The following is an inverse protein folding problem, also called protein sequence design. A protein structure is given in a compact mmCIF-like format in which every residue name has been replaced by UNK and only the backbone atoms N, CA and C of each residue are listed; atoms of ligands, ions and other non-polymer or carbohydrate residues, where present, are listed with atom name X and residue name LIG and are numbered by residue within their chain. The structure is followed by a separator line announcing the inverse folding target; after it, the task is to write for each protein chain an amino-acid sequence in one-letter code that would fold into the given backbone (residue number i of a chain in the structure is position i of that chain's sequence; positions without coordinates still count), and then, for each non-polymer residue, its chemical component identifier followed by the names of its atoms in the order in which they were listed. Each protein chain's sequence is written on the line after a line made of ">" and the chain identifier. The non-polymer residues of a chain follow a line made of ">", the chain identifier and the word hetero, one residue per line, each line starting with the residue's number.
data_IF_396845996816
#
_entry.id   IF_396845996816
#
_cell.length_a   1.000
_cell.length_b   1.000
_cell.length_c   1.000
_cell.angle_alpha   90.00
_cell.angle_beta   90.00
_cell.angle_gamma   90.00
#
_symmetry.space_group_name_H-M   'P 1'
#
loop_
_entity.id
_entity.type
_entity.pdbx_description
1 polymer ?
#
# COMPACT_ATOMS: atom_id res chain seq x y z
N UNK A 1 11.42 -8.43 0.46
CA UNK A 1 9.89 -9.14 0.48
C UNK A 1 8.94 -7.93 1.43
N UNK A 2 7.97 -7.93 0.79
CA UNK A 2 6.80 -7.10 1.36
C UNK A 2 6.14 -7.09 2.85
N UNK A 3 7.16 -6.36 3.71
CA UNK A 3 6.70 -6.17 5.39
C UNK A 3 5.58 -6.87 5.61
N UNK A 4 4.37 -6.61 5.01
CA UNK A 4 3.11 -7.05 4.98
C UNK A 4 2.20 -8.07 4.37
N UNK A 5 2.87 -9.05 3.52
CA UNK A 5 2.19 -9.81 2.41
C UNK A 5 2.16 -10.76 3.23
N UNK A 6 3.38 -11.43 3.77
CA UNK A 6 3.00 -12.41 4.46
C UNK A 6 1.72 -12.56 5.92
N UNK A 7 0.99 -11.60 5.92
CA UNK A 7 0.03 -12.50 6.32
C UNK A 7 -1.15 -12.95 5.56
N UNK A 8 -1.10 -12.26 4.14
CA UNK A 8 -2.44 -12.91 3.08
C UNK A 8 -2.20 -15.00 3.28
N UNK A 9 -0.49 -15.02 3.06
CA UNK A 9 -0.31 -16.48 2.95
C UNK A 9 -0.86 -17.32 4.69
N UNK A 10 -0.39 -16.68 5.86
CA UNK A 10 -0.83 -16.78 6.99
C UNK A 10 -2.66 -17.11 6.81
N UNK A 11 -3.02 -16.22 6.27
CA UNK A 11 -4.80 -15.93 6.55
C UNK A 11 -5.61 -17.37 5.75
N UNK A 12 -4.65 -17.71 4.14
CA UNK A 12 -5.33 -18.58 3.16
C UNK A 12 -5.08 -20.17 4.14
N UNK A 13 -3.52 -20.17 5.21
CA UNK A 13 -3.35 -21.21 6.08
C UNK A 13 -4.51 -21.48 6.91
N UNK A 14 -5.09 -20.37 7.23
CA UNK A 14 -6.26 -20.77 8.78
C UNK A 14 -7.17 -20.88 7.78
N UNK A 15 -7.69 -20.29 6.86
CA UNK A 15 -8.87 -20.87 6.22
C UNK A 15 -9.15 -21.94 5.59
N UNK A 16 -7.81 -22.28 5.33
CA UNK A 16 -7.79 -24.06 4.65
C UNK A 16 -7.48 -24.97 6.21
N UNK A 17 -7.36 -24.86 7.09
CA UNK A 17 -7.46 -25.11 9.18
C UNK A 17 -9.06 -25.48 8.47
N UNK A 18 -9.21 -23.81 9.02
CA UNK A 18 -10.83 -23.88 9.00
C UNK A 18 -11.97 -24.43 8.25
N UNK A 19 -11.82 -24.59 6.84
CA UNK A 19 -12.42 -25.41 6.19
C UNK A 19 -12.42 -27.16 6.33
N UNK A 20 -10.99 -27.26 6.26
CA UNK A 20 -10.80 -28.49 6.86
C UNK A 20 -11.63 -29.24 8.29
N UNK A 21 -11.44 -28.44 8.56
CA UNK A 21 -12.25 -28.98 10.14
C UNK A 21 -13.68 -28.56 10.27
N UNK A 22 -14.71 -28.37 8.87
CA UNK A 22 -16.15 -28.23 9.26
C UNK A 22 -16.31 -26.68 10.20
N UNK A 23 -15.17 -26.07 10.26
CA UNK A 23 -15.26 -24.64 10.84
C UNK A 23 -15.76 -23.55 9.69
N UNK A 24 -16.75 -23.49 9.47
CA UNK A 24 -17.40 -23.21 7.94
C UNK A 24 -17.91 -21.31 8.27
N UNK A 25 -18.42 -21.25 9.53
CA UNK A 25 -18.34 -19.33 9.60
C UNK A 25 -17.12 -19.18 9.87
N UNK A 26 -15.91 -19.70 10.47
CA UNK A 26 -14.82 -19.23 11.02
C UNK A 26 -14.13 -18.92 9.29
N UNK A 27 -14.36 -20.07 8.15
CA UNK A 27 -13.62 -19.98 6.83
C UNK A 27 -14.08 -18.29 6.27
N UNK A 28 -15.52 -18.53 6.44
CA UNK A 28 -15.87 -17.65 6.02
C UNK A 28 -15.89 -16.24 6.30
N UNK A 29 -15.34 -16.14 7.33
CA UNK A 29 -15.07 -14.46 8.28
C UNK A 29 -13.55 -14.23 8.00
N UNK A 30 -12.54 -15.67 7.47
CA UNK A 30 -11.18 -15.37 7.33
C UNK A 30 -11.38 -14.49 5.81
N UNK A 31 -12.57 -15.04 5.42
CA UNK A 31 -12.42 -15.00 3.85
C UNK A 31 -12.27 -13.00 3.33
N UNK A 32 -13.66 -12.73 4.73
CA UNK A 32 -13.85 -11.42 4.55
C UNK A 32 -12.58 -10.50 5.05
N UNK A 33 -11.51 -10.95 6.08
CA UNK A 33 -10.40 -10.86 6.98
C UNK A 33 -9.38 -10.63 5.82
N UNK A 34 -9.53 -11.62 4.91
CA UNK A 34 -8.12 -11.78 3.67
C UNK A 34 -8.80 -10.12 2.62
N UNK A 35 -9.85 -9.90 2.40
CA UNK A 35 -9.84 -9.10 1.82
C UNK A 35 -9.81 -7.38 2.66
N UNK A 36 -10.38 -7.22 3.80
CA UNK A 36 -9.72 -5.98 4.14
C UNK A 36 -8.40 -5.81 4.28
N UNK A 37 -7.33 -7.15 4.89
CA UNK A 37 -5.90 -7.10 4.95
C UNK A 37 -5.54 -7.04 3.40
N UNK A 38 -6.12 -7.13 1.92
CA UNK A 38 -5.79 -7.03 1.41
C UNK A 38 -5.32 -5.26 0.20
N UNK A 39 -6.77 -4.80 1.26
CA UNK A 39 -7.03 -3.44 0.67
C UNK A 39 -6.26 -2.25 1.51
N UNK A 40 -5.86 -3.07 2.75
CA UNK A 40 -4.84 -2.10 3.85
C UNK A 40 -3.38 -1.56 3.23
N UNK A 41 -3.25 -3.15 2.62
CA UNK A 41 -1.92 -3.50 2.05
C UNK A 41 -1.70 -2.42 0.57
N UNK A 42 -3.18 -2.95 -0.12
CA UNK A 42 -2.86 -2.09 -1.55
C UNK A 42 -2.57 -0.72 -1.16
N UNK A 43 -3.62 -0.04 0.27
CA UNK A 43 -3.81 1.24 0.59
C UNK A 43 -2.46 2.06 1.11
N UNK A 44 -1.72 1.13 1.69
CA UNK A 44 -0.29 1.70 2.10
C UNK A 44 0.81 1.71 1.00
N UNK A 45 0.82 0.94 -0.01
CA UNK A 45 1.73 0.53 -1.18
C UNK A 45 1.39 2.05 -2.23
N UNK A 46 0.42 2.14 -2.31
CA UNK A 46 0.26 3.66 -2.89
C UNK A 46 0.33 4.90 -2.18
N UNK A 47 0.43 4.85 -1.12
CA UNK A 47 0.68 6.27 -0.09
C UNK A 47 2.15 6.24 -0.34
N UNK A 48 2.82 4.96 -0.13
CA UNK A 48 4.18 5.15 0.08
C UNK A 48 4.73 5.71 -1.57
N UNK A 49 3.87 5.12 -2.62
CA UNK A 49 4.71 5.10 -3.84
C UNK A 49 3.98 6.87 -4.25
N UNK A 50 3.16 7.73 -3.77
CA UNK A 50 2.94 8.91 -3.58
C UNK A 50 3.72 10.12 -3.09
N UNK A 51 4.42 9.16 -2.13
CA UNK A 51 5.26 10.38 -1.10
C UNK A 51 7.03 10.57 -1.59
N UNK A 52 6.96 9.33 -2.49
CA UNK A 52 8.07 8.98 -3.14
C UNK A 52 8.00 10.49 -4.37
N UNK A 53 6.96 9.57 -5.28
CA UNK A 53 6.75 11.10 -6.69
C UNK A 53 6.46 12.21 -5.91
N UNK A 54 5.59 12.97 -4.48
CA UNK A 54 5.58 14.36 -4.47
C UNK A 54 6.94 14.63 -4.04
N UNK A 55 8.05 13.98 -3.03
CA UNK A 55 9.40 14.47 -3.38
C UNK A 55 10.33 14.99 -4.77
N UNK A 56 10.56 14.06 -5.42
CA UNK A 56 10.70 14.47 -6.96
C UNK A 56 10.21 15.70 -7.60
N UNK A 57 8.83 15.79 -7.40
CA UNK A 57 8.26 17.08 -7.85
C UNK A 57 8.61 18.23 -7.54
N UNK A 58 9.15 18.41 -6.45
CA UNK A 58 9.60 19.83 -5.41
C UNK A 58 11.19 20.21 -5.83
N UNK A 59 11.93 18.84 -6.02
CA UNK A 59 13.35 19.53 -6.18
C UNK A 59 13.09 20.41 -8.20
N UNK A 60 12.20 20.35 -8.80
CA UNK A 60 12.44 20.61 -9.82
C UNK A 60 11.80 22.31 -10.11
N UNK A 61 11.32 23.15 -9.04
CA UNK A 61 10.36 24.35 -9.07
C UNK A 61 11.45 25.40 -8.79
N UNK A 62 12.67 25.59 -8.52
CA UNK A 62 13.58 26.71 -8.19
C UNK A 62 14.22 26.70 -9.14
N UNK A 63 14.18 26.85 -10.66
CA UNK A 63 15.43 26.95 -11.39
C UNK A 63 15.12 27.51 -12.52
N UNK A 64 13.96 28.62 -12.28
CA UNK A 64 13.89 29.58 -13.38
C UNK A 64 13.68 30.99 -12.90
N UNK A 65 14.34 32.13 -13.16
CA UNK A 65 14.10 33.07 -12.80
C UNK A 65 15.22 34.47 -12.83
N UNK A 66 16.41 33.70 -12.81
CA UNK A 66 17.44 34.55 -12.35
C UNK A 66 17.22 35.69 -14.20
N UNK A 67 17.20 36.92 -13.93
CA UNK A 67 17.68 37.70 -14.80
C UNK A 67 16.63 38.57 -15.77
N UNK A 68 16.72 39.80 -14.89
CA UNK A 68 16.30 41.00 -16.19
C UNK A 68 15.85 42.23 -15.10
N UNK A 69 16.98 43.67 -15.73
CA UNK A 69 18.29 44.22 -16.11
C UNK A 69 18.12 45.47 -15.61
N UNK A 70 19.19 45.82 -15.33
CA UNK A 70 19.65 47.66 -15.04
C UNK A 70 18.77 48.09 -16.53
N UNK A 71 18.69 49.65 -15.85
CA UNK A 71 18.26 51.24 -16.32
C UNK A 71 17.17 51.59 -16.34
N UNK A 72 16.96 52.89 -16.37
CA UNK A 72 17.63 53.96 -16.21
C UNK A 72 17.07 54.81 -15.23
#
# INVERSE_FOLDING_TARGET
>A
MMQNDWILDVLADLKSFASANGLGALAEQLDDTTLIAAAEIASQKEEARAQLNGEHGQLGSNITGLGRHQRA
#
